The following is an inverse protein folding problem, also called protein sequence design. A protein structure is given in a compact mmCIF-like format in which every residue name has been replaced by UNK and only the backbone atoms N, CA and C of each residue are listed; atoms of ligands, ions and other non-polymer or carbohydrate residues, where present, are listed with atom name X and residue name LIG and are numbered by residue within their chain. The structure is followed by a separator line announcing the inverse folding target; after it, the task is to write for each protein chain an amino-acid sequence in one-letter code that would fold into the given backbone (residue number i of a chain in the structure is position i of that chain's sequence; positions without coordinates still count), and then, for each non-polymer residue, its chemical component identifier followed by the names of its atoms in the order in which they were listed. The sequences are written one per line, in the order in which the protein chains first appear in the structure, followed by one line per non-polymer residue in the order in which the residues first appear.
data_IF_962564735145
#
_entry.id   IF_962564735145
#
_cell.length_a   1.000
_cell.length_b   1.000
_cell.length_c   1.000
_cell.angle_alpha   90.00
_cell.angle_beta   90.00
_cell.angle_gamma   90.00
#
_symmetry.space_group_name_H-M   'P 1'
#
loop_
_entity.id
_entity.type
_entity.pdbx_description
1 polymer ?
#
# COMPACT_ATOMS: atom_id res chain seq x y z
N UNK A 1 7.62 -9.90 17.69
CA UNK A 1 8.16 -9.21 17.50
C UNK A 1 7.04 -7.92 17.19
N UNK A 2 7.41 -6.48 17.64
CA UNK A 2 6.58 -5.43 17.32
C UNK A 2 6.58 -5.10 15.88
N UNK A 3 7.83 -5.12 14.92
CA UNK A 3 7.89 -5.28 13.74
C UNK A 3 6.67 -5.19 12.75
N UNK A 4 6.79 -6.52 12.83
CA UNK A 4 5.57 -7.07 11.77
C UNK A 4 4.78 -7.68 12.74
N UNK A 5 3.55 -8.06 12.80
CA UNK A 5 2.04 -8.07 12.80
C UNK A 5 1.27 -9.25 12.15
N UNK A 6 0.71 -10.16 12.60
CA UNK A 6 -0.61 -10.67 11.00
C UNK A 6 -1.81 -9.60 10.89
N UNK A 7 -2.37 -9.40 10.50
CA UNK A 7 -3.15 -8.88 10.37
C UNK A 7 -4.56 -8.89 10.47
N UNK A 8 -5.30 -8.21 11.20
CA UNK A 8 -5.13 -7.27 11.02
C UNK A 8 -4.61 -6.22 12.06
N UNK A 9 -3.89 -6.80 12.49
CA UNK A 9 -3.34 -5.54 13.95
C UNK A 9 -2.27 -4.31 13.97
N UNK A 10 -2.13 -3.69 13.99
CA UNK A 10 -1.08 -2.85 14.12
C UNK A 10 0.69 -3.34 14.15
N UNK A 11 1.71 -2.97 13.54
CA UNK A 11 2.94 -3.48 13.60
C UNK A 11 3.20 -2.12 13.17
N UNK A 12 4.78 -2.13 13.70
CA UNK A 12 5.70 -0.62 13.26
C UNK A 12 6.18 -0.58 11.86
N UNK A 13 6.01 -1.68 10.83
CA UNK A 13 5.58 -1.69 9.55
C UNK A 13 5.06 -0.61 8.69
N UNK A 14 3.19 -1.09 9.37
CA UNK A 14 2.38 -0.32 8.92
C UNK A 14 2.12 0.85 9.21
N UNK A 15 2.44 1.11 10.50
CA UNK A 15 2.13 2.60 11.41
C UNK A 15 3.42 3.72 10.66
N UNK A 16 5.02 3.01 10.09
CA UNK A 16 5.82 3.62 9.69
C UNK A 16 5.68 4.24 8.26
N UNK A 17 4.93 3.09 7.03
CA UNK A 17 4.98 3.22 5.82
C UNK A 17 3.57 4.42 6.13
N UNK A 18 2.59 3.86 6.41
CA UNK A 18 1.50 5.02 6.86
C UNK A 18 1.83 6.22 6.77
N UNK A 19 2.21 6.39 7.97
CA UNK A 19 2.68 7.97 8.47
C UNK A 19 4.05 8.75 7.58
N UNK A 20 4.81 8.12 6.72
CA UNK A 20 5.73 8.68 6.02
C UNK A 20 5.40 8.93 4.57
N UNK A 21 4.66 7.86 3.90
CA UNK A 21 3.96 8.16 2.53
C UNK A 21 2.81 9.35 2.43
N UNK A 22 2.08 9.45 3.84
CA UNK A 22 0.92 10.54 3.60
C UNK A 22 1.53 11.55 3.93
N UNK A 23 2.22 11.70 4.76
CA UNK A 23 3.07 13.08 5.28
C UNK A 23 4.08 13.59 3.73
N UNK A 24 4.49 12.43 3.43
CA UNK A 24 5.36 12.94 2.08
C UNK A 24 4.39 13.73 0.95
N UNK A 25 2.88 13.20 1.07
CA UNK A 25 2.42 13.23 -0.49
C UNK A 25 1.25 14.63 0.32
N UNK A 26 1.85 15.13 1.61
CA UNK A 26 1.48 16.17 2.26
C UNK A 26 -0.21 15.85 2.39
N UNK A 27 -0.55 14.69 2.80
CA UNK A 27 -1.79 14.29 2.75
C UNK A 27 -2.36 14.83 4.53
N UNK A 28 -1.39 14.44 5.25
CA UNK A 28 -1.27 14.88 6.84
C UNK A 28 -0.20 15.47 7.30
N UNK A 29 -0.75 16.38 8.21
CA UNK A 29 0.25 17.44 8.98
C UNK A 29 1.29 16.65 9.44
N UNK A 30 1.92 17.49 9.79
CA UNK A 30 3.23 17.06 10.89
C UNK A 30 2.48 17.22 12.63
N UNK A 31 1.61 18.22 12.54
CA UNK A 31 1.16 17.94 13.78
C UNK A 31 0.31 16.91 14.21
N UNK A 32 -0.65 16.63 13.56
CA UNK A 32 -1.68 15.01 12.92
C UNK A 32 -0.66 13.73 13.61
N UNK A 33 0.16 13.67 12.88
CA UNK A 33 1.55 13.08 13.04
C UNK A 33 1.82 12.20 14.53
N UNK A 34 1.80 13.98 15.00
CA UNK A 34 3.03 14.28 16.52
C UNK A 34 1.61 13.66 17.60
N UNK A 35 0.52 13.89 17.25
CA UNK A 35 -0.68 13.87 17.92
C UNK A 35 -0.76 12.49 18.09
N UNK A 36 -0.57 11.54 16.55
CA UNK A 36 -1.00 10.00 16.94
C UNK A 36 0.06 9.51 17.53
N UNK A 37 1.35 9.82 17.57
CA UNK A 37 2.36 9.02 18.06
C UNK A 37 2.36 9.08 19.35
N UNK A 38 1.94 10.21 20.45
CA UNK A 38 1.92 10.19 21.15
C UNK A 38 0.52 9.57 21.72
N UNK A 39 -0.37 8.38 21.19
CA UNK A 39 -1.36 7.34 21.72
C UNK A 39 -0.70 5.91 21.24
N UNK A 40 0.40 6.20 21.13
CA UNK A 40 1.19 4.43 20.78
C UNK A 40 1.55 4.09 22.04
N UNK A 41 1.04 3.03 22.47
CA UNK A 41 1.25 2.01 23.83
C UNK A 41 1.87 0.53 22.92
N UNK A 42 2.66 0.61 24.21
CA UNK A 42 3.33 -0.98 23.70
C UNK A 42 2.88 -2.24 25.02
N UNK A 43 1.96 -2.99 24.63
CA UNK A 43 1.29 -4.07 25.95
C UNK A 43 1.11 -5.55 25.37
N UNK A 44 1.80 -6.26 26.61
CA UNK A 44 1.58 -7.66 26.06
C UNK A 44 2.06 -7.63 24.68
N UNK A 45 3.49 -7.18 24.56
CA UNK A 45 4.40 -7.20 23.30
C UNK A 45 3.43 -7.26 21.69
N UNK A 46 2.80 -6.13 21.99
CA UNK A 46 1.22 -5.19 20.71
C UNK A 46 1.21 -4.20 20.87
N UNK A 47 1.41 -3.53 19.71
CA UNK A 47 1.24 -1.94 19.70
C UNK A 47 -0.54 -1.50 19.66
N UNK A 48 -0.93 -1.26 20.92
CA UNK A 48 -2.05 -0.08 21.13
C UNK A 48 -1.80 0.97 21.16
N UNK A 49 -3.61 1.69 21.35
CA UNK A 49 -3.66 2.97 21.10
C UNK A 49 -4.29 3.13 22.82
N UNK A 50 -3.83 4.45 23.18
CA UNK A 50 -4.64 4.96 24.42
C UNK A 50 -6.20 5.12 23.93
N UNK A 51 -6.23 5.89 23.22
CA UNK A 51 -7.58 6.04 22.79
C UNK A 51 -8.35 5.61 22.04
N UNK A 52 -9.68 5.36 21.38
CA UNK A 52 -10.51 5.48 20.78
C UNK A 52 -10.64 5.97 19.13
N UNK A 53 -10.02 7.47 19.41
CA UNK A 53 -10.31 8.59 18.53
C UNK A 53 -9.10 8.36 17.84
N UNK A 54 -7.97 8.43 18.57
CA UNK A 54 -6.31 7.55 17.63
C UNK A 54 -6.50 6.23 16.52
N UNK A 55 -7.60 5.63 17.36
CA UNK A 55 -7.93 4.10 16.04
C UNK A 55 -8.50 4.28 15.23
N UNK A 56 -9.96 5.19 15.00
CA UNK A 56 -11.09 5.85 14.49
C UNK A 56 -9.90 6.91 13.37
N UNK A 57 -8.59 7.41 13.91
CA UNK A 57 -7.81 8.36 12.62
C UNK A 57 -7.08 6.99 12.29
N UNK A 58 -5.95 6.43 13.09
CA UNK A 58 -5.11 5.42 12.11
C UNK A 58 -6.09 4.44 11.15
N UNK A 59 -7.06 3.92 11.12
CA UNK A 59 -7.73 3.23 10.16
C UNK A 59 -8.24 4.23 9.66
N UNK A 60 -9.09 5.40 9.61
CA UNK A 60 -9.28 6.15 8.24
C UNK A 60 -7.96 7.06 7.60
N UNK A 61 -6.75 6.77 8.11
CA UNK A 61 -5.47 7.70 7.01
C UNK A 61 -5.01 6.18 6.83
N UNK A 62 -4.70 5.06 7.42
CA UNK A 62 -4.31 3.97 6.63
C UNK A 62 -5.40 3.96 5.18
N UNK A 63 -6.48 3.50 5.50
CA UNK A 63 -7.38 2.89 3.94
C UNK A 63 -7.61 4.34 3.00
N UNK A 64 -7.70 5.24 3.74
CA UNK A 64 -6.92 6.57 2.50
C UNK A 64 -6.12 6.39 1.58
N UNK A 65 -4.61 5.72 2.31
CA UNK A 65 -3.11 5.33 1.44
C UNK A 65 -4.27 4.01 0.71
N UNK A 66 -4.14 2.97 1.34
CA UNK A 66 -4.56 1.96 0.37
C UNK A 66 -5.43 2.20 -0.86
N UNK A 67 -6.70 3.20 -0.57
CA UNK A 67 -7.51 3.37 -1.32
C UNK A 67 -6.75 4.16 -2.44
N UNK A 68 -6.32 5.12 -1.78
CA UNK A 68 -6.01 6.17 -3.54
C UNK A 68 -4.42 5.63 -3.55
N UNK A 69 -3.80 4.81 -3.68
CA UNK A 69 -2.29 4.53 -4.04
C UNK A 69 -2.64 2.84 -4.12
N UNK A 70 -2.70 2.18 -3.20
CA UNK A 70 -2.47 0.76 -3.26
C UNK A 70 -3.11 -0.05 -4.08
N UNK A 71 -4.72 0.22 -4.11
CA UNK A 71 -5.63 -0.32 -5.51
C UNK A 71 -5.93 0.51 -6.19
N UNK A 72 -5.16 1.87 -6.32
CA UNK A 72 -5.45 2.48 -7.44
C UNK A 72 -4.97 1.83 -8.75
N UNK A 73 -6.22 1.79 -9.93
CA UNK A 73 -5.78 0.63 -10.90
C UNK A 73 -4.99 1.48 -11.82
N UNK A 74 -4.74 2.73 -11.76
CA UNK A 74 -3.21 3.44 -12.35
C UNK A 74 -1.93 2.38 -11.81
N UNK A 75 -1.52 1.82 -10.47
CA UNK A 75 -0.95 1.34 -9.97
C UNK A 75 -0.77 -0.37 -10.62
N UNK A 76 -1.88 -0.85 -10.24
CA UNK A 76 -2.08 -2.22 -11.26
C UNK A 76 -1.50 -2.16 -12.71
N UNK A 77 -1.95 -1.52 -13.61
CA UNK A 77 -1.78 -0.66 -14.99
C UNK A 77 0.29 -0.67 -15.19
N UNK A 78 0.47 -0.09 -14.29
CA UNK A 78 2.01 0.05 -14.18
C UNK A 78 2.71 -1.25 -13.78
N UNK A 79 2.03 -1.65 -12.83
CA UNK A 79 2.96 -2.93 -12.35
C UNK A 79 2.97 -3.70 -14.02
N UNK A 80 1.96 -4.15 -14.54
CA UNK A 80 1.52 -4.81 -15.57
C UNK A 80 2.12 -4.77 -16.51
N UNK A 81 2.84 -3.38 -17.08
CA UNK A 81 3.23 -2.90 -18.30
C UNK A 81 4.64 -3.06 -17.51
N UNK A 82 5.25 -2.33 -16.54
CA UNK A 82 6.58 -2.38 -15.89
C UNK A 82 7.27 -4.10 -15.90
N UNK A 83 5.83 -5.12 -15.40
CA UNK A 83 6.22 -6.74 -15.26
C UNK A 83 6.68 -7.21 -16.86
N UNK A 84 5.52 -6.73 -17.77
CA UNK A 84 5.85 -7.41 -19.42
C UNK A 84 7.57 -6.36 -19.55
N UNK A 85 7.77 -5.42 -19.30
CA UNK A 85 9.15 -4.81 -19.95
C UNK A 85 10.23 -5.58 -19.08
N UNK A 86 10.01 -5.91 -17.90
CA UNK A 86 11.17 -6.38 -17.37
C UNK A 86 11.34 -8.19 -17.41
N UNK A 87 10.23 -8.61 -18.19
CA UNK A 87 10.36 -10.20 -18.09
C UNK A 87 10.87 -10.23 -19.48
N UNK A 88 10.74 -9.14 -21.02
CA UNK A 88 10.86 -8.74 -22.14
C UNK A 88 12.99 -8.74 -21.72
N UNK A 89 13.13 -7.86 -21.15
CA UNK A 89 14.29 -7.51 -20.89
C UNK A 89 15.25 -8.51 -20.13
N UNK A 90 14.75 -9.67 -19.61
CA UNK A 90 15.59 -11.16 -18.82
C UNK A 90 15.19 -11.99 -19.86
N UNK A 91 14.44 -12.37 -20.83
CA UNK A 91 14.05 -12.71 -21.95
C UNK A 91 15.31 -12.90 -23.41
N UNK A 92 15.70 -11.36 -23.42
CA UNK A 92 16.41 -10.58 -24.36
C UNK A 92 17.80 -10.48 -23.82
N UNK A 93 17.94 -10.63 -22.45
CA UNK A 93 19.69 -10.68 -21.89
C UNK A 93 19.90 -9.02 -22.28
N UNK A 94 18.83 -8.23 -22.35
CA UNK A 94 19.37 -6.93 -21.74
C UNK A 94 19.34 -6.28 -20.33
N UNK A 95 18.96 -7.21 -19.44
CA UNK A 95 18.97 -6.88 -17.93
C UNK A 95 19.47 -8.39 -17.46
N UNK A 96 20.32 -8.54 -16.92
CA UNK A 96 20.16 -10.08 -15.80
C UNK A 96 19.85 -10.08 -14.36
N UNK A 97 19.51 -11.62 -13.35
CA UNK A 97 18.85 -11.20 -12.09
C UNK A 97 19.65 -10.67 -11.39
N UNK A 98 21.11 -10.16 -11.51
CA UNK A 98 22.19 -9.92 -10.94
C UNK A 98 22.02 -8.45 -11.08
N UNK A 99 21.16 -7.52 -11.89
CA UNK A 99 20.72 -6.21 -12.07
C UNK A 99 19.91 -5.72 -10.73
N UNK A 100 18.86 -6.85 -10.69
CA UNK A 100 17.75 -6.59 -9.08
C UNK A 100 18.98 -6.05 -8.12
N UNK A 101 20.01 -6.34 -8.22
CA UNK A 101 20.93 -6.02 -6.72
C UNK A 101 21.31 -4.81 -6.55
N UNK A 102 21.44 -4.06 -7.71
CA UNK A 102 21.79 -2.57 -7.88
C UNK A 102 20.24 -1.85 -7.67
N UNK A 103 20.16 -0.33 -8.02
CA UNK A 103 19.33 0.45 -7.63
C UNK A 103 18.17 0.35 -8.74
N UNK A 104 17.02 1.25 -8.80
CA UNK A 104 15.94 1.37 -9.76
C UNK A 104 16.55 1.85 -11.05
N UNK A 105 17.60 3.00 -10.36
CA UNK A 105 17.86 3.73 -11.73
C UNK A 105 19.24 3.74 -12.59
N UNK A 106 19.38 2.21 -11.91
CA UNK A 106 20.61 1.57 -12.83
C UNK A 106 19.96 0.74 -13.88
N UNK A 107 18.84 0.00 -13.14
CA UNK A 107 17.87 -1.05 -14.37
C UNK A 107 17.15 -0.13 -14.80
N UNK A 108 16.58 1.24 -14.70
CA UNK A 108 15.62 1.82 -15.51
C UNK A 108 16.64 2.64 -16.68
N UNK A 109 17.87 2.62 -16.79
CA UNK A 109 18.91 3.20 -17.33
C UNK A 109 19.20 2.18 -18.43
N UNK A 110 19.27 0.77 -18.02
CA UNK A 110 19.83 0.11 -19.09
C UNK A 110 18.17 -0.46 -20.06
N UNK A 111 16.90 0.15 -19.35
CA UNK A 111 16.25 -0.47 -19.89
C UNK A 111 16.02 0.53 -21.08
N UNK A 112 15.87 1.89 -20.83
CA UNK A 112 15.90 3.19 -21.53
C UNK A 112 17.21 3.03 -22.69
N UNK A 113 18.44 2.60 -22.37
CA UNK A 113 19.10 2.75 -23.56
C UNK A 113 19.23 1.35 -24.41
N UNK A 114 18.52 0.41 -24.10
CA UNK A 114 18.31 -0.85 -24.94
C UNK A 114 17.96 -0.54 -25.95
N UNK A 115 18.43 -0.69 -27.26
CA UNK A 115 17.84 -0.40 -28.87
C UNK A 115 17.06 -1.39 -29.16
N UNK A 116 16.65 -1.85 -28.31
CA UNK A 116 14.97 -3.19 -28.63
C UNK A 116 13.53 -2.62 -28.58
N UNK A 117 13.08 -2.59 -29.92
CA UNK A 117 12.13 -1.49 -30.49
C UNK A 117 10.80 -2.40 -29.85
N UNK A 118 10.74 -3.65 -28.84
CA UNK A 118 9.38 -3.96 -28.17
C UNK A 118 9.80 -3.37 -26.67
N UNK A 119 11.13 -3.63 -25.86
CA UNK A 119 10.94 -2.71 -24.83
C UNK A 119 10.35 -1.52 -24.85
N UNK A 120 11.19 -0.92 -25.95
CA UNK A 120 11.21 0.83 -26.04
C UNK A 120 10.04 0.95 -26.22
N UNK A 121 9.08 -0.07 -26.91
CA UNK A 121 7.38 0.34 -27.22
C UNK A 121 6.27 -0.06 -26.05
N UNK A 122 6.84 -0.96 -25.49
CA UNK A 122 6.27 -1.55 -24.48
C UNK A 122 6.40 -0.11 -22.97
N UNK A 123 7.26 0.33 -22.93
CA UNK A 123 8.28 1.44 -21.35
C UNK A 123 7.62 3.03 -21.70
N UNK A 124 7.73 2.71 -23.43
CA UNK A 124 7.01 4.30 -23.37
C UNK A 124 5.35 4.47 -23.60
N UNK A 125 4.19 3.76 -23.53
CA UNK A 125 3.29 3.67 -22.53
C UNK A 125 2.46 4.03 -21.50
N UNK A 126 4.29 3.92 -20.04
CA UNK A 126 4.21 4.34 -18.98
C UNK A 126 4.78 5.76 -18.87
N UNK A 127 3.62 6.54 -19.21
CA UNK A 127 3.64 7.92 -19.11
C UNK A 127 2.55 8.33 -18.12
N UNK A 128 2.60 10.11 -17.68
CA UNK A 128 1.80 10.48 -16.28
C UNK A 128 0.62 10.85 -16.87
N UNK A 129 0.29 10.81 -18.40
CA UNK A 129 -1.28 10.99 -19.08
C UNK A 129 -2.06 9.69 -19.12
N UNK A 130 -1.44 8.88 -18.66
CA UNK A 130 -2.14 7.47 -19.22
C UNK A 130 -3.80 7.56 -18.08
N UNK A 131 -4.86 7.29 -18.69
CA UNK A 131 -5.83 7.02 -18.00
C UNK A 131 -6.69 5.47 -18.21
N UNK A 132 -6.99 5.13 -17.22
CA UNK A 132 -7.38 3.55 -17.14
C UNK A 132 -8.78 3.47 -16.33
N UNK A 133 -9.76 2.84 -16.77
CA UNK A 133 -11.19 2.65 -16.03
C UNK A 133 -10.96 1.24 -15.47
N UNK A 134 -11.95 0.94 -14.55
CA UNK A 134 -12.20 -0.49 -14.03
C UNK A 134 -13.41 -0.69 -14.42
N UNK A 135 -13.44 -2.01 -15.15
CA UNK A 135 -14.35 -2.44 -15.93
C UNK A 135 -14.30 -3.69 -15.61
N UNK A 136 -15.74 -4.42 -15.44
CA UNK A 136 -16.47 -5.72 -14.96
C UNK A 136 -16.32 -6.72 -16.02
N UNK A 137 -16.86 -6.03 -17.72
CA UNK A 137 -17.38 -6.97 -18.43
C UNK A 137 -16.18 -6.91 -19.40
N UNK A 138 -15.56 -5.72 -20.12
CA UNK A 138 -14.44 -6.11 -21.10
C UNK A 138 -13.62 -5.09 -20.45
N UNK A 139 -12.21 -6.13 -20.30
CA UNK A 139 -11.16 -5.34 -20.03
C UNK A 139 -9.38 -5.73 -20.51
N UNK A 140 -8.61 -5.10 -20.69
CA UNK A 140 -7.37 -5.43 -21.01
C UNK A 140 -6.32 -6.17 -20.55
N UNK A 141 -6.77 -5.69 -19.45
CA UNK A 141 -5.61 -6.52 -17.83
C UNK A 141 -6.48 -7.02 -16.82
N UNK A 142 -6.43 -8.00 -16.64
CA UNK A 142 -7.36 -8.69 -15.60
C UNK A 142 -6.33 -8.62 -14.22
N UNK A 143 -6.12 -8.16 -13.50
CA UNK A 143 -5.77 -8.03 -11.97
C UNK A 143 -6.55 -8.92 -11.19
N UNK A 144 -5.67 -9.26 -10.58
CA UNK A 144 -6.40 -10.52 -9.17
C UNK A 144 -5.29 -10.80 -8.19
N UNK A 145 -5.36 -10.42 -7.16
CA UNK A 145 -4.50 -10.70 -6.02
C UNK A 145 -3.87 -9.26 -5.85
N UNK A 146 -4.69 -8.50 -5.13
CA UNK A 146 -4.04 -6.99 -4.26
C UNK A 146 -3.86 -8.36 -2.99
N UNK A 147 -2.35 -7.42 -2.35
CA UNK A 147 -2.10 -7.74 -0.48
C UNK A 147 -3.44 -7.57 0.17
N UNK A 148 -3.94 -8.22 0.85
CA UNK A 148 -4.66 -7.63 2.08
C UNK A 148 -4.36 -6.99 2.84
N UNK A 149 -5.35 -5.87 2.86
CA UNK A 149 -4.56 -4.38 3.75
C UNK A 149 -5.48 -4.17 4.81
N UNK A 150 -6.20 -4.97 5.72
CA UNK A 150 -6.75 -4.89 7.17
C UNK A 150 -6.25 -4.54 7.58
N UNK A 151 -6.66 -3.43 8.75
CA UNK A 151 -6.60 -2.85 9.57
C UNK A 151 -7.46 -2.60 11.24
N UNK A 152 -7.25 -3.14 12.18
CA UNK A 152 -8.52 -3.00 13.06
C UNK A 152 -7.07 -2.89 14.74
N UNK A 153 -6.78 -1.81 15.11
CA UNK A 153 -5.90 -1.42 15.72
C UNK A 153 -6.69 -1.73 16.95
N UNK A 154 -5.57 -2.40 18.18
CA UNK A 154 -5.57 -2.63 19.79
C UNK A 154 -5.92 -1.19 20.16
N UNK A 155 -7.11 -1.01 21.40
CA UNK A 155 -7.13 -0.01 21.89
C UNK A 155 -7.12 -0.55 23.27
N UNK A 156 -6.05 0.58 24.23
CA UNK A 156 -5.65 0.06 25.30
C UNK A 156 -6.58 0.72 26.58
N UNK A 157 -7.60 0.30 27.08
CA UNK A 157 -8.53 1.40 28.09
C UNK A 157 -8.75 0.10 29.33
N UNK A 158 -8.82 0.74 30.66
CA UNK A 158 -9.13 0.43 31.80
C UNK A 158 -8.41 -1.12 32.13
N UNK A 159 -7.47 -1.15 31.73
CA UNK A 159 -6.53 -2.07 32.00
C UNK A 159 -6.82 -3.25 31.00
N UNK A 160 -7.58 -3.58 29.93
CA UNK A 160 -7.68 -4.03 29.01
C UNK A 160 -7.58 -3.81 27.86
N UNK A 161 -7.06 -4.48 26.59
CA UNK A 161 -6.99 -4.53 25.29
C UNK A 161 -8.32 -5.08 24.51
N UNK A 162 -9.05 -4.15 23.78
CA UNK A 162 -10.05 -3.96 22.88
C UNK A 162 -9.72 -4.06 21.38
N UNK A 163 -10.50 -4.65 20.14
CA UNK A 163 -9.89 -4.10 19.01
C UNK A 163 -10.94 -2.99 18.57
N UNK A 164 -10.70 -1.87 18.05
CA UNK A 164 -10.91 -0.93 18.10
C UNK A 164 -12.53 -1.21 17.17
N UNK A 165 -12.78 -1.93 15.88
CA UNK A 165 -13.94 -2.79 15.53
C UNK A 165 -14.69 -3.12 16.62
N UNK A 166 -14.65 -3.50 17.56
CA UNK A 166 -15.48 -3.70 18.81
C UNK A 166 -16.14 -2.38 19.29
N UNK A 167 -15.54 -1.56 19.32
CA UNK A 167 -15.85 -0.24 20.27
C UNK A 167 -16.48 0.96 19.73
N UNK A 168 -15.74 1.17 18.42
CA UNK A 168 -15.91 1.62 17.35
C UNK A 168 -16.74 1.21 15.89
N UNK A 169 -18.11 2.00 15.50
CA UNK A 169 -18.82 1.45 14.38
C UNK A 169 -18.47 2.14 13.28
N UNK A 170 -17.28 3.23 13.30
CA UNK A 170 -16.82 3.77 12.13
C UNK A 170 -15.84 2.72 11.50
N UNK A 171 -15.09 2.51 12.42
CA UNK A 171 -13.57 1.63 12.26
C UNK A 171 -14.34 0.05 11.39
N UNK A 172 -15.64 -0.20 12.24
CA UNK A 172 -16.06 -1.60 11.52
C UNK A 172 -16.46 -1.31 10.28
N UNK A 173 -17.30 -0.33 9.63
CA UNK A 173 -17.89 0.29 8.52
C UNK A 173 -16.32 0.45 7.70
N UNK A 174 -15.77 0.81 8.07
CA UNK A 174 -14.36 0.64 7.33
C UNK A 174 -13.82 -0.25 6.53
N UNK A 175 -13.70 -1.04 7.82
CA UNK A 175 -13.08 -2.77 7.56
C UNK A 175 -13.86 -3.12 6.63
N UNK A 176 -15.02 -2.95 6.81
CA UNK A 176 -16.05 -3.65 5.59
C UNK A 176 -16.23 -3.54 4.27
N UNK A 177 -16.17 -1.76 4.28
CA UNK A 177 -15.92 -1.08 2.67
C UNK A 177 -14.95 -1.80 2.66
N UNK A 178 -13.43 -1.62 2.83
CA UNK A 178 -12.00 -2.42 2.42
C UNK A 178 -12.31 -3.95 1.99
N UNK A 179 -12.64 -4.38 2.69
CA UNK A 179 -12.68 -5.93 2.05
C UNK A 179 -14.26 -6.43 0.79
N UNK A 180 -15.10 -5.30 1.24
CA UNK A 180 -15.57 -5.27 -0.03
C UNK A 180 -15.04 -4.77 -1.40
N UNK A 181 -14.09 -4.07 -1.63
CA UNK A 181 -13.25 -3.08 -2.13
C UNK A 181 -12.29 -4.58 -2.45
N UNK A 182 -11.56 -5.53 -1.87
CA UNK A 182 -10.59 -6.29 -2.07
C UNK A 182 -10.83 -7.13 -2.56
N UNK A 183 -11.91 -7.67 -2.41
CA UNK A 183 -13.08 -8.89 -3.00
C UNK A 183 -13.33 -8.61 -4.35
N UNK A 184 -13.69 -7.21 -4.72
CA UNK A 184 -13.96 -6.99 -6.05
C UNK A 184 -12.66 -6.50 -6.99
N UNK A 185 -11.64 -6.70 -6.68
CA UNK A 185 -10.33 -6.61 -7.42
C UNK A 185 -10.11 -7.82 -7.21
#
# INVERSE_FOLDING_TARGET
MLLEQPLPALCADRIDYTIRDLYTYGMISKQEVLTFLNQLIVHEKQICLSTLEAAEWFTTVYYKETIDFFLHPLGSYSYHVLTKVLQLALEKHVIHTEDFLCDDEAVLQKLKCCRDEEITSVLATLHPNVIVEENNQEYDICYSGGKERLIDPHVYMNGKIYKASRLSEHVRLCNQNIYLKIKKA
#
